data_IF_692419217411
#
_entry.id   IF_692419217411
#
_cell.length_a   1.000
_cell.length_b   1.000
_cell.length_c   1.000
_cell.angle_alpha   90.00
_cell.angle_beta   90.00
_cell.angle_gamma   90.00
#
_symmetry.space_group_name_H-M   'P 1'
#
loop_
_entity.id
_entity.type
_entity.pdbx_description
1 polymer ?
#
# COMPACT_ATOMS: atom_id res chain seq x y z
N UNK A 1 -28.47 -54.04 -29.05
CA UNK A 1 -28.56 -52.98 -29.76
C UNK A 1 -28.99 -51.72 -28.43
N UNK A 2 -27.19 -51.46 -28.14
CA UNK A 2 -27.94 -50.30 -26.87
C UNK A 2 -27.37 -49.04 -27.58
N UNK A 3 -28.15 -47.97 -27.60
CA UNK A 3 -27.30 -46.22 -27.75
C UNK A 3 -26.82 -45.76 -26.59
N UNK A 4 -25.57 -45.40 -27.13
CA UNK A 4 -24.41 -44.95 -26.04
C UNK A 4 -24.68 -43.53 -26.52
N UNK A 5 -25.33 -42.57 -26.11
CA UNK A 5 -25.55 -41.07 -25.94
C UNK A 5 -24.09 -40.71 -25.21
N UNK A 6 -23.27 -40.20 -26.01
CA UNK A 6 -22.20 -39.04 -25.83
C UNK A 6 -22.73 -37.50 -25.89
N UNK A 7 -22.73 -37.54 -24.27
CA UNK A 7 -22.81 -36.01 -24.11
C UNK A 7 -21.85 -35.00 -24.53
N UNK A 8 -21.32 -34.33 -25.30
CA UNK A 8 -20.34 -33.18 -25.23
C UNK A 8 -20.30 -32.35 -24.40
N UNK A 9 -19.77 -31.96 -23.20
CA UNK A 9 -19.64 -30.80 -22.61
C UNK A 9 -19.03 -29.50 -23.64
N UNK A 10 -19.55 -28.48 -24.17
CA UNK A 10 -18.42 -27.13 -24.25
C UNK A 10 -18.54 -26.59 -23.20
N UNK A 11 -17.04 -26.23 -22.89
CA UNK A 11 -16.63 -25.95 -21.96
C UNK A 11 -16.16 -23.75 -21.71
N UNK A 12 -16.90 -22.87 -21.99
CA UNK A 12 -17.00 -21.66 -22.52
C UNK A 12 -15.34 -21.29 -21.20
N UNK A 13 -14.41 -20.63 -22.58
CA UNK A 13 -13.39 -20.34 -21.77
C UNK A 13 -13.81 -18.85 -21.34
N UNK A 14 -13.54 -18.52 -19.67
CA UNK A 14 -14.14 -17.35 -19.17
C UNK A 14 -12.34 -16.44 -19.65
N UNK A 15 -12.26 -15.83 -20.46
CA UNK A 15 -11.37 -14.83 -20.13
C UNK A 15 -10.69 -13.66 -18.91
N UNK A 16 -9.51 -14.20 -18.38
CA UNK A 16 -9.84 -13.58 -17.15
C UNK A 16 -9.23 -11.78 -17.68
N UNK A 17 -10.19 -11.02 -17.15
CA UNK A 17 -10.84 -9.81 -16.22
C UNK A 17 -10.30 -9.59 -15.18
N UNK A 18 -9.92 -10.65 -14.24
CA UNK A 18 -10.52 -9.87 -13.08
C UNK A 18 -9.43 -10.03 -12.33
N UNK A 19 -8.35 -9.61 -12.27
CA UNK A 19 -7.37 -8.73 -11.69
C UNK A 19 -7.68 -7.51 -11.52
N UNK A 20 -8.22 -6.65 -12.10
CA UNK A 20 -8.24 -5.26 -11.94
C UNK A 20 -9.47 -4.99 -11.05
N UNK A 21 -10.55 -5.59 -11.45
CA UNK A 21 -11.78 -5.62 -10.35
C UNK A 21 -11.32 -6.05 -8.66
N UNK A 22 -10.86 -6.59 -8.39
CA UNK A 22 -10.64 -7.00 -7.03
C UNK A 22 -9.18 -6.38 -6.35
N UNK A 23 -8.62 -5.51 -7.41
CA UNK A 23 -7.25 -4.59 -6.94
C UNK A 23 -8.35 -3.03 -6.38
N UNK A 24 -9.46 -2.99 -7.56
CA UNK A 24 -10.32 -1.98 -6.57
C UNK A 24 -10.85 -2.46 -5.56
N UNK A 25 -11.42 -3.53 -5.03
CA UNK A 25 -12.09 -3.72 -3.70
C UNK A 25 -10.73 -4.01 -2.70
N UNK A 26 -9.86 -4.44 -2.94
CA UNK A 26 -8.88 -4.44 -2.38
C UNK A 26 -8.35 -3.11 -2.06
N UNK A 27 -7.86 -2.08 -2.73
CA UNK A 27 -7.52 -1.05 -2.66
C UNK A 27 -8.64 0.37 -1.24
N UNK A 28 -9.72 -0.05 -1.58
CA UNK A 28 -11.08 0.54 -1.19
C UNK A 28 -10.85 0.15 0.32
N UNK A 29 -10.41 -1.30 0.61
CA UNK A 29 -10.35 -1.92 1.87
C UNK A 29 -9.14 -1.16 3.32
N UNK A 30 -8.45 -0.04 2.20
CA UNK A 30 -7.64 0.93 3.51
C UNK A 30 -8.36 1.65 3.55
N UNK A 31 -9.19 2.12 3.24
CA UNK A 31 -10.22 3.58 3.36
C UNK A 31 -10.56 3.57 4.59
N UNK A 32 -10.48 5.04 5.31
CA UNK A 32 -10.88 5.33 6.52
C UNK A 32 -10.07 6.18 7.74
N UNK A 33 -10.07 5.78 8.59
CA UNK A 33 -9.54 6.94 9.54
C UNK A 33 -8.38 5.62 10.67
N UNK A 34 -7.50 6.12 10.87
CA UNK A 34 -6.38 4.49 11.48
C UNK A 34 -5.77 5.42 12.60
N UNK A 35 -5.46 5.42 13.78
CA UNK A 35 -4.60 5.65 14.58
C UNK A 35 -3.71 4.58 15.31
N UNK A 36 -2.70 4.92 15.48
CA UNK A 36 -2.03 3.96 16.26
C UNK A 36 -0.55 4.37 17.17
N UNK A 37 -0.66 3.62 18.38
CA UNK A 37 0.90 3.96 18.92
C UNK A 37 2.09 3.16 18.83
N UNK A 38 3.05 4.21 19.15
CA UNK A 38 4.26 3.07 18.90
C UNK A 38 5.94 3.84 19.80
N UNK A 39 6.75 2.99 19.49
CA UNK A 39 8.22 3.64 19.85
C UNK A 39 9.17 3.67 18.32
N UNK A 40 9.86 4.98 18.37
CA UNK A 40 11.02 4.50 17.56
C UNK A 40 12.17 5.48 17.87
N UNK A 41 13.52 4.70 17.24
CA UNK A 41 14.62 5.66 17.65
C UNK A 41 14.60 5.90 15.94
N UNK A 42 15.73 7.30 15.94
CA UNK A 42 16.59 8.10 15.08
C UNK A 42 17.94 7.63 14.33
N UNK A 43 18.13 6.72 15.31
CA UNK A 43 19.63 5.90 15.19
C UNK A 43 19.52 5.03 16.07
N UNK A 44 21.00 3.86 16.28
CA UNK A 44 20.88 2.53 16.54
C UNK A 44 21.16 2.77 18.59
N UNK A 45 21.66 4.25 18.40
CA UNK A 45 22.58 4.64 20.08
C UNK A 45 21.67 5.84 20.25
N UNK A 46 20.61 6.21 19.60
CA UNK A 46 19.94 7.09 20.27
C UNK A 46 18.50 6.50 21.50
N UNK A 47 18.32 7.73 21.99
CA UNK A 47 17.25 6.90 23.05
C UNK A 47 15.39 6.69 22.10
N UNK A 48 15.12 5.84 22.62
CA UNK A 48 13.65 5.69 22.13
C UNK A 48 12.90 6.70 22.43
N UNK A 49 11.84 6.70 21.31
CA UNK A 49 10.62 8.09 21.82
C UNK A 49 9.71 7.38 21.37
N UNK A 50 8.48 7.55 22.51
CA UNK A 50 7.13 7.35 22.01
C UNK A 50 6.29 8.25 21.29
N UNK A 51 5.27 7.62 20.10
CA UNK A 51 4.89 8.34 18.83
C UNK A 51 3.65 7.72 18.82
N UNK A 52 2.85 8.61 18.74
CA UNK A 52 1.30 8.35 19.02
C UNK A 52 0.77 9.14 16.80
N UNK A 53 0.33 8.12 16.07
CA UNK A 53 0.18 8.48 14.25
C UNK A 53 -0.97 8.48 14.53
N UNK A 54 -2.11 9.56 13.69
CA UNK A 54 -2.97 9.21 13.25
C UNK A 54 -2.99 9.59 11.48
N UNK A 55 -3.73 8.78 10.82
CA UNK A 55 -3.62 8.30 9.39
C UNK A 55 -5.15 8.70 8.67
N UNK A 56 -5.47 9.09 7.90
CA UNK A 56 -6.43 9.28 7.09
C UNK A 56 -6.19 8.66 5.82
N UNK A 57 -6.85 8.34 5.36
CA UNK A 57 -6.60 7.22 4.01
C UNK A 57 -8.21 7.45 3.18
N UNK A 58 -7.57 7.86 1.78
CA UNK A 58 -8.34 7.91 0.76
C UNK A 58 -8.16 7.01 -0.24
N UNK A 59 -9.40 6.19 -0.74
CA UNK A 59 -8.95 4.95 -1.72
C UNK A 59 -9.91 5.77 -3.27
N UNK A 60 -9.55 5.07 -4.29
CA UNK A 60 -10.34 5.03 -5.42
C UNK A 60 -10.15 3.42 -5.88
N UNK A 61 -10.89 3.00 -7.35
CA UNK A 61 -10.17 2.07 -7.69
C UNK A 61 -9.02 1.78 -8.32
N UNK A 62 -8.10 2.81 -8.15
CA UNK A 62 -7.58 3.08 -9.30
C UNK A 62 -5.40 3.88 -8.11
N UNK A 63 -6.15 4.31 -6.83
CA UNK A 63 -5.43 4.84 -6.29
C UNK A 63 -5.59 5.19 -4.74
N UNK A 64 -4.36 5.24 -4.26
CA UNK A 64 -4.71 5.32 -2.86
C UNK A 64 -4.23 6.79 -1.99
N UNK A 65 -4.33 7.00 -1.16
CA UNK A 65 -3.73 8.04 -0.99
C UNK A 65 -4.18 8.03 0.90
N UNK A 66 -2.67 7.75 1.80
CA UNK A 66 -2.24 7.92 3.10
C UNK A 66 -2.18 8.76 3.56
N UNK A 67 -2.53 10.02 4.34
CA UNK A 67 -1.85 11.29 5.25
C UNK A 67 -1.79 10.62 6.79
N UNK A 68 -0.57 10.98 7.04
CA UNK A 68 -0.24 10.90 8.51
C UNK A 68 0.42 11.97 9.13
N UNK A 69 0.18 12.13 10.49
CA UNK A 69 0.65 13.06 11.43
C UNK A 69 0.95 12.07 12.74
N UNK A 70 2.46 12.33 12.96
CA UNK A 70 2.86 11.52 13.80
C UNK A 70 3.36 12.37 15.16
N UNK A 71 3.15 12.58 15.90
CA UNK A 71 3.89 13.16 17.20
C UNK A 71 4.42 12.39 18.14
N UNK A 72 5.78 12.87 18.21
CA UNK A 72 6.24 12.41 19.56
C UNK A 72 5.89 13.11 20.89
N UNK A 73 6.74 13.02 21.69
CA UNK A 73 7.12 14.22 23.09
C UNK A 73 6.32 15.38 22.65
N UNK A 74 5.33 15.95 22.47
CA UNK A 74 4.87 17.56 22.68
C UNK A 74 5.13 18.60 21.85
N UNK A 75 6.41 18.31 21.19
CA UNK A 75 7.18 19.46 20.09
C UNK A 75 7.39 18.64 18.69
N UNK A 76 7.41 17.47 18.45
CA UNK A 76 7.97 17.14 17.37
C UNK A 76 7.00 16.19 16.79
N UNK A 77 6.10 17.03 15.52
CA UNK A 77 5.19 16.67 14.69
C UNK A 77 5.95 16.19 13.57
N UNK A 78 5.69 15.33 12.61
CA UNK A 78 6.51 14.71 11.21
C UNK A 78 5.09 14.50 10.74
N UNK A 79 4.87 14.73 9.42
CA UNK A 79 4.35 14.24 8.43
C UNK A 79 4.75 12.74 8.03
N UNK A 80 3.97 12.20 7.50
CA UNK A 80 4.07 10.96 6.75
C UNK A 80 3.07 10.46 5.76
N UNK A 81 3.54 10.47 4.78
CA UNK A 81 2.37 10.50 3.71
C UNK A 81 2.50 9.37 2.90
N UNK A 82 1.82 8.45 1.97
CA UNK A 82 2.36 8.02 0.61
C UNK A 82 0.89 8.00 -0.20
N UNK A 83 1.11 8.33 -1.72
CA UNK A 83 -0.28 8.74 -2.64
C UNK A 83 0.82 7.18 -4.05
N UNK A 84 -0.05 6.59 -3.68
CA UNK A 84 0.08 5.60 -4.50
C UNK A 84 -1.05 5.37 -5.79
N UNK A 85 -0.87 5.01 -7.45
CA UNK A 85 -1.53 4.93 -8.58
C UNK A 85 -1.29 3.82 -8.79
N UNK A 86 -2.71 2.67 -9.53
CA UNK A 86 -2.40 1.33 -9.96
C UNK A 86 -2.04 1.87 -11.26
N UNK A 87 -0.56 0.89 -11.75
CA UNK A 87 -0.25 0.81 -12.83
C UNK A 87 -0.49 -0.31 -13.28
N UNK A 88 -0.52 -0.76 -14.86
CA UNK A 88 -1.11 -1.81 -15.19
C UNK A 88 -0.10 -3.19 -14.87
N UNK A 89 0.88 -3.30 -14.14
CA UNK A 89 1.09 -4.18 -13.87
C UNK A 89 1.89 -4.57 -11.99
N UNK A 90 1.01 -3.16 -11.58
CA UNK A 90 1.27 -3.09 -10.00
C UNK A 90 1.27 -1.74 -9.90
N UNK A 91 1.71 -0.85 -8.66
CA UNK A 91 1.85 0.10 -7.88
C UNK A 91 2.69 1.16 -8.17
N UNK A 92 2.81 2.43 -8.33
CA UNK A 92 4.00 3.49 -8.18
C UNK A 92 3.37 4.55 -7.61
N UNK A 93 3.81 5.40 -6.90
CA UNK A 93 3.84 6.10 -5.88
C UNK A 93 4.76 7.26 -5.44
N UNK A 94 4.84 7.97 -4.63
CA UNK A 94 5.49 9.04 -4.03
C UNK A 94 5.21 8.82 -2.43
N UNK A 95 6.21 8.68 -1.18
CA UNK A 95 6.06 8.53 0.12
C UNK A 95 7.15 9.59 0.78
N UNK A 96 5.98 10.32 1.57
CA UNK A 96 6.68 11.34 2.55
C UNK A 96 6.95 10.84 3.84
N UNK A 97 8.15 11.50 4.48
CA UNK A 97 8.50 10.85 5.66
C UNK A 97 9.62 10.80 6.30
N UNK A 98 10.96 10.80 5.22
CA UNK A 98 12.29 10.47 5.52
C UNK A 98 12.25 12.70 5.41
N UNK A 99 13.69 12.46 5.93
CA UNK A 99 14.22 13.91 5.98
C UNK A 99 14.97 13.97 4.01
N UNK A 100 15.68 12.95 3.97
CA UNK A 100 15.41 12.98 2.17
C UNK A 100 14.64 13.35 1.27
N UNK A 101 13.84 14.00 1.90
CA UNK A 101 12.84 14.33 0.76
C UNK A 101 11.55 13.04 0.13
N UNK A 102 10.92 13.65 -0.56
CA UNK A 102 9.95 12.65 -1.31
C UNK A 102 10.77 11.03 -1.98
N UNK A 103 10.59 10.28 -1.59
CA UNK A 103 10.75 9.19 -2.16
C UNK A 103 9.96 8.46 -3.21
N UNK A 104 10.46 7.68 -3.65
CA UNK A 104 9.35 6.94 -5.12
C UNK A 104 8.81 5.62 -4.53
N UNK A 105 7.88 5.28 -4.60
CA UNK A 105 7.88 3.95 -4.22
C UNK A 105 7.05 3.24 -5.94
N UNK A 106 7.34 1.45 -5.50
CA UNK A 106 7.24 0.57 -6.55
C UNK A 106 6.80 -0.62 -6.02
N UNK A 107 5.94 -1.01 -6.55
CA UNK A 107 5.91 -2.28 -6.49
C UNK A 107 4.61 -3.20 -6.84
N UNK A 108 3.81 -4.64 -6.22
CA UNK A 108 2.75 -4.99 -6.20
C UNK A 108 2.01 -5.84 -5.28
N UNK A 109 0.76 -5.90 -5.24
CA UNK A 109 0.40 -6.37 -4.47
C UNK A 109 0.46 -8.08 -4.45
N UNK A 110 0.97 -8.64 -2.86
CA UNK A 110 0.91 -9.94 -2.43
C UNK A 110 -0.19 -10.53 -1.71
N UNK A 111 -1.17 -11.12 -1.99
CA UNK A 111 -2.09 -11.35 -1.47
C UNK A 111 -3.10 -10.13 -0.56
N UNK A 112 -3.23 -10.07 0.85
CA UNK A 112 -3.71 -9.21 1.83
C UNK A 112 -2.75 -7.83 1.15
N UNK A 113 -1.58 -7.60 0.87
CA UNK A 113 -0.36 -6.72 1.06
C UNK A 113 0.26 -5.72 0.31
N UNK A 114 -0.01 -4.86 0.10
CA UNK A 114 1.22 -4.08 -0.72
C UNK A 114 2.36 -4.66 -0.52
N UNK A 115 3.38 -4.31 -1.37
CA UNK A 115 4.64 -4.90 -1.69
C UNK A 115 5.47 -4.02 -1.92
N UNK A 116 6.22 -2.75 -1.73
CA UNK A 116 6.35 -1.89 -2.47
C UNK A 116 7.89 -1.59 -1.55
N UNK A 117 8.69 -1.16 -2.99
CA UNK A 117 10.00 -0.74 -2.22
C UNK A 117 10.27 0.48 -2.58
N UNK A 118 10.95 1.13 -1.67
CA UNK A 118 11.74 2.71 -1.61
C UNK A 118 12.43 2.80 -2.19
N UNK A 119 12.37 4.07 -2.81
CA UNK A 119 13.89 4.63 -3.73
C UNK A 119 13.62 5.70 -3.19
N UNK A 120 15.02 6.09 -2.38
CA UNK A 120 14.91 7.29 -1.29
C UNK A 120 15.48 8.56 -2.15
N UNK A 121 15.02 9.87 -2.24
CA UNK A 121 15.80 10.72 -2.64
C UNK A 121 17.14 11.24 -2.99
N UNK A 122 17.54 10.96 -1.69
CA UNK A 122 19.80 10.57 -0.74
C UNK A 122 19.62 9.51 -0.30
N UNK A 123 21.00 9.33 -0.08
CA UNK A 123 21.50 7.95 0.54
C UNK A 123 20.46 8.19 1.84
N UNK A 124 20.26 7.16 2.37
CA UNK A 124 19.83 7.06 3.79
C UNK A 124 20.96 5.74 4.80
N UNK A 125 21.01 6.15 5.82
CA UNK A 125 21.69 5.66 6.71
C UNK A 125 23.56 5.55 6.80
N UNK A 126 23.83 6.34 5.63
CA UNK A 126 25.30 6.60 5.24
C UNK A 126 25.99 5.39 4.82
#
# INVERSE_FOLDING_TARGET
MRPMVSLVLAGCLTAATGARADDADFLRSFQGSFAGNGTFKVSANAPTVNIACDFKSGATSTSLSLDGKCSGLILMTREISADLKATGRGYSGVYIGSRTGPAQLNGSRSGNALNLGIRWAKEVNG
#
